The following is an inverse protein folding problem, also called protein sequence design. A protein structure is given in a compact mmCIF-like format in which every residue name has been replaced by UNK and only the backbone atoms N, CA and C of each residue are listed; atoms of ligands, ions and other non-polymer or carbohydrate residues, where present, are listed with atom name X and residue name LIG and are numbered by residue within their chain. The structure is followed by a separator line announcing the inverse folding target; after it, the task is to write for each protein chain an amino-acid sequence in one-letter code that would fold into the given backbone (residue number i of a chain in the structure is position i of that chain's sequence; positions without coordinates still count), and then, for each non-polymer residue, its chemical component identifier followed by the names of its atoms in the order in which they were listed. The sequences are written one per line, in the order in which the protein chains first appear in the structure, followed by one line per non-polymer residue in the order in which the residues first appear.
data_IF_533366658427
#
_entry.id   IF_533366658427
#
_cell.length_a   1.000
_cell.length_b   1.000
_cell.length_c   1.000
_cell.angle_alpha   90.00
_cell.angle_beta   90.00
_cell.angle_gamma   90.00
#
_symmetry.space_group_name_H-M   'P 1'
#
loop_
_entity.id
_entity.type
_entity.pdbx_description
1 polymer ?
#
# COMPACT_ATOMS: atom_id res chain seq x y z
N UNK A 1 -9.49 8.68 23.16
CA UNK A 1 -8.40 7.68 23.36
C UNK A 1 -8.51 6.82 24.83
N UNK A 2 -8.77 5.73 24.32
CA UNK A 2 -8.94 4.76 25.38
C UNK A 2 -7.82 3.71 25.66
N UNK A 3 -6.29 3.88 25.57
CA UNK A 3 -5.15 3.85 25.93
C UNK A 3 -4.63 2.22 25.14
N UNK A 4 -5.62 2.13 24.10
CA UNK A 4 -4.88 1.22 23.09
C UNK A 4 -5.14 1.52 21.98
N UNK A 5 -4.16 0.92 21.09
CA UNK A 5 -4.02 1.01 19.75
C UNK A 5 -3.39 -0.04 18.75
N UNK A 6 -4.31 -0.38 18.38
CA UNK A 6 -3.70 -1.34 17.54
C UNK A 6 -3.11 -1.02 16.16
N UNK A 7 -1.96 -2.10 15.92
CA UNK A 7 -1.27 -1.82 15.26
C UNK A 7 -1.60 -2.32 13.88
N UNK A 8 -2.23 -3.19 13.37
CA UNK A 8 -3.01 -3.47 12.18
C UNK A 8 -4.42 -3.75 12.63
N UNK A 9 -5.50 -2.85 11.79
CA UNK A 9 -6.79 -2.78 11.75
C UNK A 9 -6.51 -3.63 10.59
N UNK A 10 -8.24 -4.71 10.46
CA UNK A 10 -8.24 -5.60 9.12
C UNK A 10 -9.56 -5.54 9.31
N UNK A 11 -10.36 -5.71 8.45
CA UNK A 11 -11.72 -6.00 8.21
C UNK A 11 -12.45 -7.06 8.91
N UNK A 12 -11.84 -7.66 9.36
CA UNK A 12 -12.76 -8.87 10.78
C UNK A 12 -10.96 -8.94 11.71
N UNK A 13 -10.06 -8.73 11.75
CA UNK A 13 -9.79 -8.70 12.72
C UNK A 13 -8.53 -7.25 12.80
N UNK A 14 -8.33 -7.63 14.45
CA UNK A 14 -7.29 -6.55 14.93
C UNK A 14 -5.66 -6.62 15.66
N UNK A 15 -5.21 -6.40 15.41
CA UNK A 15 -3.61 -7.12 15.53
C UNK A 15 -3.23 -5.73 16.52
N UNK A 16 -2.67 -6.45 17.67
CA UNK A 16 -1.96 -5.79 18.52
C UNK A 16 -0.46 -6.18 18.85
N UNK A 17 0.17 -5.39 19.19
CA UNK A 17 2.27 -5.39 19.14
C UNK A 17 1.84 -5.82 20.71
N UNK A 18 2.24 -6.27 21.75
CA UNK A 18 2.35 -6.67 22.73
C UNK A 18 3.98 -6.21 23.01
N UNK A 19 4.46 -5.29 24.20
CA UNK A 19 5.65 -5.32 25.06
C UNK A 19 6.32 -6.49 25.32
N UNK A 20 7.72 -6.62 25.28
CA UNK A 20 8.47 -7.86 26.27
C UNK A 20 8.29 -7.31 27.92
N UNK A 21 7.44 -6.39 28.59
CA UNK A 21 7.91 -6.08 29.25
C UNK A 21 6.39 -7.11 30.20
N UNK A 22 5.98 -7.32 31.78
CA UNK A 22 5.22 -8.52 31.73
C UNK A 22 4.29 -7.33 32.52
N UNK A 23 3.23 -6.77 31.88
CA UNK A 23 2.21 -6.45 32.30
C UNK A 23 1.05 -7.19 33.14
N UNK A 24 0.50 -6.74 34.33
CA UNK A 24 -0.37 -7.04 35.07
C UNK A 24 -1.47 -7.05 35.01
N UNK A 25 -2.54 -7.28 34.14
CA UNK A 25 -3.77 -7.36 34.29
C UNK A 25 -4.17 -6.58 32.57
N UNK A 26 -3.40 -6.78 32.02
CA UNK A 26 -2.97 -6.49 30.47
C UNK A 26 -4.61 -6.84 29.69
N UNK A 27 -4.83 -8.01 29.97
CA UNK A 27 -5.82 -9.46 29.37
C UNK A 27 -7.30 -8.40 29.85
N UNK A 28 -7.40 -8.15 31.25
CA UNK A 28 -8.58 -7.70 31.85
C UNK A 28 -8.62 -6.49 31.07
N UNK A 29 -7.76 -5.50 31.27
CA UNK A 29 -7.55 -4.40 30.55
C UNK A 29 -8.28 -3.69 29.05
N UNK A 30 -7.67 -5.32 28.30
CA UNK A 30 -7.92 -5.36 26.62
C UNK A 30 -9.37 -5.24 26.97
N UNK A 31 -10.03 -6.52 27.47
CA UNK A 31 -11.46 -7.08 27.47
C UNK A 31 -12.43 -6.02 28.16
N UNK A 32 -12.14 -5.48 29.09
CA UNK A 32 -12.60 -4.25 29.23
C UNK A 32 -13.08 -3.43 28.43
N UNK A 33 -11.50 -2.91 27.56
CA UNK A 33 -12.10 -1.86 26.59
C UNK A 33 -12.63 -2.14 25.69
N UNK A 34 -12.61 -3.54 24.79
CA UNK A 34 -13.36 -4.05 24.20
C UNK A 34 -14.73 -4.01 24.22
N UNK A 35 -15.06 -4.41 25.15
CA UNK A 35 -16.36 -4.50 25.85
C UNK A 35 -16.79 -2.93 26.05
N UNK A 36 -16.50 -1.89 26.24
CA UNK A 36 -16.64 -0.44 26.28
C UNK A 36 -16.86 0.15 24.34
N UNK A 37 -15.95 -0.58 23.82
CA UNK A 37 -15.73 -0.30 22.47
C UNK A 37 -17.39 -0.74 21.70
N UNK A 38 -17.85 -2.13 21.55
CA UNK A 38 -18.88 -2.42 21.29
C UNK A 38 -20.31 -2.16 21.91
N UNK A 39 -19.81 -2.08 23.21
CA UNK A 39 -21.45 -0.92 23.57
C UNK A 39 -21.12 1.00 23.45
N UNK A 40 -20.08 1.20 22.85
CA UNK A 40 -20.31 2.55 22.41
C UNK A 40 -20.55 2.48 20.97
N UNK A 41 -20.68 1.47 20.32
CA UNK A 41 -20.79 1.63 18.85
C UNK A 41 -21.75 0.34 18.19
N UNK A 42 -23.08 0.08 18.88
CA UNK A 42 -23.38 -1.23 18.39
C UNK A 42 -23.90 -1.58 17.48
N UNK A 43 -23.78 -0.95 16.32
CA UNK A 43 -24.07 -0.94 14.90
C UNK A 43 -23.29 -1.71 14.24
N UNK A 44 -23.62 -2.70 13.51
CA UNK A 44 -22.69 -3.13 12.47
C UNK A 44 -22.48 -2.54 10.84
N UNK A 45 -21.67 -1.39 11.05
CA UNK A 45 -21.05 -0.98 9.62
C UNK A 45 -20.89 -2.37 8.72
N UNK A 46 -21.32 -2.45 7.51
CA UNK A 46 -21.31 -3.54 6.64
C UNK A 46 -19.47 -2.88 6.06
N UNK A 47 -18.73 -3.99 6.30
CA UNK A 47 -17.33 -3.39 5.99
C UNK A 47 -17.45 -3.79 4.39
N UNK A 48 -16.83 -3.25 3.37
CA UNK A 48 -16.37 -3.46 2.20
C UNK A 48 -15.76 -4.93 1.94
N UNK A 49 -15.72 -5.48 1.00
CA UNK A 49 -15.20 -6.47 0.87
C UNK A 49 -13.71 -6.61 0.82
N UNK A 50 -12.70 -7.23 1.33
CA UNK A 50 -11.38 -7.27 0.76
C UNK A 50 -11.19 -7.51 -0.19
N UNK A 51 -10.96 -6.73 -0.78
CA UNK A 51 -10.43 -6.66 -2.71
C UNK A 51 -8.89 -6.88 -2.36
N UNK A 52 -8.01 -7.74 -2.94
CA UNK A 52 -6.43 -8.16 -2.68
C UNK A 52 -5.81 -7.27 -4.02
N UNK A 53 -4.88 -6.52 -3.67
CA UNK A 53 -4.23 -5.95 -4.62
C UNK A 53 -3.79 -7.19 -6.17
N UNK A 54 -3.87 -6.37 -7.33
CA UNK A 54 -3.51 -7.58 -8.46
C UNK A 54 -1.94 -7.28 -8.60
N UNK A 55 -1.10 -7.99 -7.29
CA UNK A 55 0.21 -8.13 -7.60
C UNK A 55 0.52 -9.15 -8.44
N UNK A 56 1.36 -9.23 -9.01
CA UNK A 56 1.86 -10.44 -9.72
C UNK A 56 2.74 -11.59 -8.78
N UNK A 57 3.23 -12.73 -9.12
CA UNK A 57 3.62 -13.43 -7.84
C UNK A 57 5.12 -13.41 -7.82
N UNK A 58 5.87 -12.73 -9.28
CA UNK A 58 7.28 -12.48 -9.70
C UNK A 58 7.30 -10.85 -9.87
N UNK A 59 7.42 -9.95 -9.75
CA UNK A 59 7.48 -8.33 -10.43
C UNK A 59 8.93 -8.74 -11.33
N UNK A 60 8.97 -8.61 -11.95
CA UNK A 60 10.12 -7.64 -13.36
C UNK A 60 10.35 -6.40 -13.35
N UNK A 61 10.74 -5.67 -12.56
CA UNK A 61 10.96 -4.17 -12.86
C UNK A 61 12.04 -3.99 -14.34
N UNK A 62 10.83 -2.55 -14.52
CA UNK A 62 11.90 -2.42 -16.58
C UNK A 62 12.86 -1.89 -16.06
N UNK A 63 12.94 -0.80 -15.01
CA UNK A 63 14.49 -0.58 -14.92
C UNK A 63 14.86 -0.65 -13.36
N UNK A 64 16.32 -0.94 -13.35
CA UNK A 64 16.93 -1.20 -12.04
C UNK A 64 16.04 -0.50 -10.85
N UNK A 65 15.75 -1.05 -9.86
CA UNK A 65 15.28 0.05 -8.55
C UNK A 65 16.16 1.22 -8.60
N UNK A 66 17.20 1.22 -8.37
CA UNK A 66 18.06 2.67 -8.03
C UNK A 66 18.33 3.92 -9.20
N UNK A 67 17.73 2.53 -10.65
CA UNK A 67 17.93 3.71 -11.84
C UNK A 67 16.66 4.24 -11.62
N UNK A 68 15.71 3.69 -11.41
CA UNK A 68 14.06 4.38 -11.83
C UNK A 68 14.06 5.19 -10.17
N UNK A 69 14.39 4.84 -9.33
CA UNK A 69 14.80 6.01 -8.13
C UNK A 69 14.88 7.39 -8.57
N UNK A 70 16.56 7.56 -9.26
CA UNK A 70 17.11 8.05 -9.63
C UNK A 70 16.84 9.50 -10.76
N UNK A 71 16.31 8.30 -11.32
CA UNK A 71 16.16 9.14 -13.18
C UNK A 71 14.84 10.31 -12.41
N UNK A 72 15.27 11.45 -13.62
CA UNK A 72 14.20 12.41 -13.94
C UNK A 72 12.53 11.89 -13.58
N UNK A 73 12.10 12.09 -12.94
CA UNK A 73 10.39 12.14 -13.25
C UNK A 73 9.63 13.22 -12.29
N UNK A 74 8.31 13.04 -12.91
CA UNK A 74 7.12 13.80 -13.08
C UNK A 74 6.27 13.10 -12.14
N UNK A 75 5.32 14.00 -11.38
CA UNK A 75 3.85 13.69 -10.52
C UNK A 75 2.71 13.80 -12.14
N UNK A 76 2.02 12.54 -11.61
CA UNK A 76 1.11 12.61 -12.70
C UNK A 76 -0.13 12.03 -11.58
N UNK A 77 -1.32 12.62 -12.06
CA UNK A 77 -2.70 11.93 -11.79
C UNK A 77 -2.72 10.27 -11.71
N UNK A 78 -3.39 9.52 -10.53
CA UNK A 78 -3.37 8.49 -10.74
C UNK A 78 -4.16 7.24 -12.00
N UNK A 79 -5.22 8.19 -12.42
CA UNK A 79 -6.05 8.06 -13.65
C UNK A 79 -4.94 7.65 -14.78
N UNK A 80 -3.98 8.52 -14.95
CA UNK A 80 -3.35 9.26 -16.08
C UNK A 80 -1.98 8.31 -15.88
N UNK A 81 -1.50 7.50 -14.87
CA UNK A 81 -0.13 6.71 -14.71
C UNK A 81 -0.19 5.57 -15.22
N UNK A 82 -1.37 5.32 -16.38
CA UNK A 82 -1.49 3.34 -16.91
C UNK A 82 -0.08 3.84 -18.12
N UNK A 83 0.72 2.60 -17.94
CA UNK A 83 1.81 2.51 -18.42
C UNK A 83 3.33 3.23 -18.33
N UNK A 84 3.06 3.42 -17.68
CA UNK A 84 4.47 5.09 -16.64
C UNK A 84 5.38 3.72 -16.08
N UNK A 85 6.10 3.88 -15.86
CA UNK A 85 7.67 3.45 -14.82
C UNK A 85 7.51 4.39 -13.46
N UNK A 86 7.26 3.15 -12.66
CA UNK A 86 7.14 4.29 -11.24
C UNK A 86 8.79 4.19 -10.49
N UNK A 87 8.33 5.40 -10.39
CA UNK A 87 9.82 6.02 -9.82
C UNK A 87 9.84 6.21 -7.75
N UNK A 88 9.13 5.77 -7.96
CA UNK A 88 8.71 6.26 -6.15
C UNK A 88 8.10 4.51 -5.56
N UNK A 89 8.16 4.41 -4.32
CA UNK A 89 7.47 3.18 -3.34
C UNK A 89 6.25 3.82 -2.98
N UNK A 90 5.34 3.44 -3.56
CA UNK A 90 3.37 3.34 -2.81
C UNK A 90 3.54 2.08 -1.49
N UNK A 91 3.57 2.61 -0.45
CA UNK A 91 3.22 1.87 0.40
C UNK A 91 2.65 1.95 1.77
N UNK A 92 1.23 1.96 1.56
CA UNK A 92 0.25 2.38 2.33
C UNK A 92 0.05 1.90 3.77
N UNK A 93 0.11 2.45 4.76
CA UNK A 93 0.43 2.00 6.53
C UNK A 93 -0.93 2.03 7.27
N UNK A 94 -1.45 0.92 7.58
CA UNK A 94 -0.77 -0.04 7.96
C UNK A 94 -1.35 -0.99 6.42
N UNK A 95 -0.69 -2.29 6.28
CA UNK A 95 0.24 -2.87 7.09
C UNK A 95 1.61 -2.69 6.16
N UNK A 96 1.86 -1.64 5.71
CA UNK A 96 3.26 -1.23 4.90
C UNK A 96 3.56 -2.68 4.11
N UNK A 97 2.45 -2.78 2.89
CA UNK A 97 2.45 -3.57 1.92
C UNK A 97 2.93 -2.76 0.98
N UNK A 98 3.99 -2.77 -0.19
CA UNK A 98 4.36 -2.26 -1.11
C UNK A 98 3.41 -2.87 -2.25
N UNK A 99 2.80 -1.74 -2.78
CA UNK A 99 2.27 -1.64 -3.98
C UNK A 99 2.33 -1.49 -5.34
N UNK A 100 3.47 -1.07 -4.98
CA UNK A 100 4.20 -0.35 -6.09
C UNK A 100 5.74 -0.11 -5.90
N UNK A 101 6.83 -0.55 -6.81
CA UNK A 101 8.33 -0.89 -6.06
C UNK A 101 9.08 0.37 -7.60
N UNK A 102 9.40 1.29 -7.41
CA UNK A 102 10.93 1.94 -8.36
C UNK A 102 11.07 1.13 -9.48
N UNK A 103 10.99 1.53 -11.12
CA UNK A 103 10.95 0.53 -11.93
C UNK A 103 10.11 0.01 -12.45
N UNK A 104 8.83 -0.43 -11.87
CA UNK A 104 7.73 -1.37 -12.12
C UNK A 104 6.70 -0.20 -13.10
N UNK A 105 6.36 -1.40 -14.30
CA UNK A 105 5.17 -0.76 -15.11
C UNK A 105 3.94 -0.86 -13.61
N UNK A 106 3.32 0.58 -14.41
CA UNK A 106 2.01 0.70 -13.94
C UNK A 106 0.94 0.20 -14.88
N UNK A 107 0.09 -0.91 -14.37
CA UNK A 107 -0.62 -1.71 -15.31
C UNK A 107 -1.59 -1.24 -15.11
N UNK A 108 -3.06 -1.43 -16.09
CA UNK A 108 -4.27 -0.83 -15.90
C UNK A 108 -4.60 -1.88 -14.36
N UNK A 109 -4.53 -3.07 -14.41
CA UNK A 109 -5.45 -3.55 -13.28
C UNK A 109 -4.97 -2.80 -11.71
N UNK A 110 -3.84 -2.91 -11.51
CA UNK A 110 -3.29 -2.32 -10.46
C UNK A 110 -3.90 -0.74 -10.39
N UNK A 111 -4.07 0.36 -11.74
CA UNK A 111 -4.36 1.68 -11.57
C UNK A 111 -5.67 1.32 -10.93
N UNK A 112 -6.70 0.27 -11.48
CA UNK A 112 -8.18 0.80 -11.61
C UNK A 112 -8.21 -0.11 -10.23
N UNK A 113 -7.20 -0.69 -9.24
CA UNK A 113 -7.65 -1.02 -7.86
C UNK A 113 -7.30 -0.13 -7.19
N UNK A 114 -6.12 0.67 -7.40
CA UNK A 114 -5.86 1.88 -6.67
C UNK A 114 -7.11 3.02 -6.49
N UNK A 115 -7.01 3.15 -7.80
CA UNK A 115 -8.85 4.08 -7.73
C UNK A 115 -10.02 3.41 -6.81
N UNK A 116 -10.27 2.41 -7.04
CA UNK A 116 -11.32 1.21 -6.07
C UNK A 116 -10.98 2.00 -4.79
N UNK A 117 -9.84 1.15 -4.34
CA UNK A 117 -9.34 1.42 -2.77
C UNK A 117 -9.23 2.69 -2.44
N UNK A 118 -8.52 3.89 -3.42
CA UNK A 118 -8.49 5.53 -2.50
C UNK A 118 -10.37 5.92 -2.53
N UNK A 119 -11.28 5.69 -3.25
CA UNK A 119 -12.80 5.56 -2.78
C UNK A 119 -13.26 5.12 -1.92
N UNK A 120 -12.61 4.11 -0.85
CA UNK A 120 -12.73 3.72 0.26
C UNK A 120 -12.04 4.13 1.50
N UNK A 121 -10.73 4.81 1.63
CA UNK A 121 -9.50 4.63 1.87
C UNK A 121 -8.92 6.33 1.51
N UNK A 122 -9.46 7.06 1.64
CA UNK A 122 -9.01 8.37 0.54
C UNK A 122 -8.21 8.62 1.18
N UNK A 123 -8.05 9.34 2.03
CA UNK A 123 -6.31 10.00 2.61
C UNK A 123 -5.38 8.82 3.01
N UNK A 124 -5.47 7.29 2.77
CA UNK A 124 -4.08 6.50 3.17
C UNK A 124 -3.57 5.96 1.58
N UNK A 125 -4.29 6.87 0.37
CA UNK A 125 -3.60 6.55 -0.98
C UNK A 125 -3.84 7.92 -1.41
N UNK A 126 -2.28 7.62 -2.40
CA UNK A 126 -2.38 9.07 -2.81
C UNK A 126 -3.31 9.50 -4.50
N UNK A 127 -3.21 10.75 -4.53
CA UNK A 127 -4.30 11.42 -5.66
C UNK A 127 -2.99 11.07 -6.92
N UNK A 128 -2.02 11.24 -6.79
CA UNK A 128 -1.17 11.08 -7.77
C UNK A 128 -0.01 9.95 -7.37
N UNK A 129 0.61 9.67 -8.37
CA UNK A 129 1.96 9.12 -8.45
C UNK A 129 2.95 9.37 -8.97
N UNK A 130 4.45 8.99 -9.21
CA UNK A 130 5.59 9.77 -9.43
C UNK A 130 5.92 8.59 -10.39
N UNK A 131 5.92 9.00 -12.08
CA UNK A 131 6.74 8.51 -13.01
C UNK A 131 7.93 8.91 -13.25
N UNK A 132 8.68 7.88 -13.94
CA UNK A 132 9.98 8.08 -14.59
C UNK A 132 9.75 9.62 -16.06
N UNK A 133 10.08 10.19 -16.60
CA UNK A 133 10.31 10.60 -17.62
C UNK A 133 10.60 10.52 -18.74
N UNK A 134 11.20 9.10 -18.61
CA UNK A 134 11.16 8.35 -19.76
C UNK A 134 10.29 7.73 -20.51
N UNK A 135 9.54 8.24 -21.49
CA UNK A 135 8.60 7.69 -22.18
C UNK A 135 9.52 7.36 -23.17
N UNK A 136 10.06 5.99 -23.36
CA UNK A 136 10.70 5.79 -24.74
C UNK A 136 12.33 5.79 -25.18
N UNK A 137 13.25 5.13 -24.24
CA UNK A 137 14.43 4.96 -25.25
C UNK A 137 14.78 3.80 -24.65
N UNK A 138 14.53 2.53 -25.35
CA UNK A 138 14.58 1.29 -25.41
C UNK A 138 16.02 1.12 -26.30
N UNK A 139 16.78 1.63 -25.94
CA UNK A 139 18.12 1.58 -26.45
C UNK A 139 18.29 -0.22 -26.27
N UNK A 140 18.12 -0.52 -26.83
CA UNK A 140 18.51 -1.89 -26.75
C UNK A 140 20.30 -1.70 -27.17
N UNK A 141 20.90 -2.38 -26.59
CA UNK A 141 22.52 -2.60 -26.58
C UNK A 141 22.57 -4.04 -27.22
N UNK A 142 22.93 -3.85 -28.79
CA UNK A 142 23.43 -5.08 -28.80
C UNK A 142 24.30 -5.86 -28.30
N UNK A 143 24.32 -7.01 -27.87
CA UNK A 143 24.96 -8.14 -27.33
C UNK A 143 26.09 -8.45 -28.47
N UNK A 144 27.13 -7.75 -28.19
CA UNK A 144 28.42 -8.14 -29.22
C UNK A 144 29.07 -9.81 -28.25
N UNK A 145 28.27 -10.62 -29.44
CA UNK A 145 29.17 -11.79 -29.42
C UNK A 145 30.95 -11.69 -29.43
N UNK A 146 31.68 -12.17 -28.80
CA UNK A 146 32.96 -12.58 -29.35
C UNK A 146 33.20 -13.64 -28.59
#
# INVERSE_FOLDING_TARGET
PRGLVAELPEPATLTFCLGLARHRGLAAALHRSWRRLIQAHPGRVPQPAFEPPPLPLVASPLLPIGQAWRAASRCVPLAEAEGGIAAELLCPYPPGIPLLIPGERLDRDRIQWLLRQRRLWGEQLPASVRITDNSGSMTQTPSSRG
#
